data_IF_146142947309
#
_entry.id   IF_146142947309
#
_cell.length_a   1.000
_cell.length_b   1.000
_cell.length_c   1.000
_cell.angle_alpha   90.00
_cell.angle_beta   90.00
_cell.angle_gamma   90.00
#
_symmetry.space_group_name_H-M   'P 1'
#
loop_
_entity.id
_entity.type
_entity.pdbx_description
1 polymer ?
#
# COMPACT_ATOMS: atom_id res chain seq x y z
N UNK A 1 46.18 -19.82 -5.60
CA UNK A 1 44.70 -19.65 -5.42
C UNK A 1 44.54 -18.80 -5.26
N UNK A 2 43.94 -17.81 -6.07
CA UNK A 2 43.53 -16.55 -6.69
C UNK A 2 41.39 -16.50 -6.41
N UNK A 3 40.71 -15.99 -5.59
CA UNK A 3 39.37 -15.43 -5.98
C UNK A 3 39.14 -14.29 -4.94
N UNK A 4 39.27 -12.98 -5.11
CA UNK A 4 37.79 -12.18 -5.15
C UNK A 4 37.05 -11.84 -3.58
N UNK A 5 37.93 -11.27 -2.67
CA UNK A 5 37.30 -10.38 -1.69
C UNK A 5 37.26 -9.20 -1.63
N UNK A 6 37.19 -8.53 -3.31
CA UNK A 6 36.66 -6.78 -3.31
C UNK A 6 35.28 -7.34 -3.01
N UNK A 7 34.60 -7.62 -1.51
CA UNK A 7 33.39 -7.09 -1.71
C UNK A 7 33.60 -5.50 -1.00
N UNK A 8 33.23 -4.74 -1.86
CA UNK A 8 33.33 -3.45 -1.68
C UNK A 8 32.58 -2.96 -1.24
N UNK A 9 33.27 -2.05 -0.16
CA UNK A 9 32.40 -1.17 0.89
C UNK A 9 31.45 -0.10 0.42
N UNK A 10 31.02 -0.15 -0.86
CA UNK A 10 29.81 0.16 -1.52
C UNK A 10 28.80 0.04 -1.04
N UNK A 11 28.25 -1.13 -1.14
CA UNK A 11 26.93 -1.42 -0.62
C UNK A 11 26.41 -1.19 0.54
N UNK A 12 27.42 -0.67 1.58
CA UNK A 12 26.91 -0.41 2.93
C UNK A 12 26.42 1.49 2.91
N UNK A 13 26.48 2.10 1.76
CA UNK A 13 26.40 3.22 1.69
C UNK A 13 25.32 3.75 0.98
N UNK A 14 24.18 2.51 0.46
CA UNK A 14 22.72 3.09 -0.57
C UNK A 14 21.85 2.60 0.89
N UNK A 15 22.02 2.59 1.97
CA UNK A 15 20.86 2.11 2.66
C UNK A 15 20.23 3.38 3.08
N UNK A 16 19.15 3.54 3.26
CA UNK A 16 18.12 5.08 3.48
C UNK A 16 18.53 5.52 4.92
N UNK A 17 19.38 5.91 5.19
CA UNK A 17 19.80 7.12 6.67
C UNK A 17 19.12 6.19 7.39
N UNK A 18 19.63 5.95 8.32
CA UNK A 18 19.91 6.47 10.31
C UNK A 18 21.44 6.65 9.76
N UNK A 19 21.89 7.97 10.42
CA UNK A 19 23.59 8.62 11.38
C UNK A 19 24.63 7.46 11.92
N UNK A 20 24.92 6.91 10.65
CA UNK A 20 25.99 6.33 11.18
C UNK A 20 27.51 7.15 11.72
N UNK A 21 27.42 6.85 13.19
CA UNK A 21 28.73 8.03 13.76
C UNK A 21 29.68 6.91 13.78
N UNK A 22 30.82 7.28 13.14
CA UNK A 22 31.81 6.67 12.84
C UNK A 22 32.95 7.64 13.67
N UNK A 23 33.50 6.88 15.16
CA UNK A 23 34.50 7.52 16.03
C UNK A 23 35.66 7.09 15.66
N UNK A 24 36.71 7.59 15.15
CA UNK A 24 38.06 7.59 14.81
C UNK A 24 38.71 7.42 16.47
N UNK A 25 38.49 6.34 17.03
CA UNK A 25 38.90 5.62 18.08
C UNK A 25 40.66 5.24 18.07
N UNK A 26 41.80 6.22 18.19
CA UNK A 26 43.28 5.76 18.50
C UNK A 26 43.28 4.66 19.48
N UNK A 27 44.27 4.11 18.89
CA UNK A 27 44.78 2.65 19.88
C UNK A 27 43.68 1.62 19.47
N UNK A 28 42.71 1.15 18.88
CA UNK A 28 41.72 0.19 18.71
C UNK A 28 42.47 -1.26 18.75
N UNK A 29 43.98 -1.21 17.77
CA UNK A 29 44.47 -1.59 17.01
C UNK A 29 45.14 -3.43 18.05
N UNK A 30 45.57 -2.49 19.26
CA UNK A 30 46.15 -3.24 20.38
C UNK A 30 45.15 -3.83 20.98
N UNK A 31 43.99 -3.31 21.44
CA UNK A 31 42.90 -4.45 21.69
C UNK A 31 41.80 -5.06 21.39
N UNK A 32 41.91 -4.80 19.82
CA UNK A 32 41.90 -5.73 19.01
C UNK A 32 42.68 -6.98 19.13
N UNK A 33 43.97 -6.85 18.75
CA UNK A 33 44.62 -7.96 18.82
C UNK A 33 44.68 -8.96 20.03
N UNK A 34 44.53 -8.26 21.58
CA UNK A 34 45.09 -8.95 22.70
C UNK A 34 43.50 -9.76 23.03
N UNK A 35 42.30 -9.49 21.73
CA UNK A 35 40.58 -10.07 22.35
C UNK A 35 40.38 -10.95 21.03
N UNK A 36 41.17 -10.91 20.13
CA UNK A 36 40.36 -11.60 18.46
C UNK A 36 39.76 -12.87 18.84
N UNK A 37 39.89 -13.61 19.50
CA UNK A 37 39.26 -14.63 19.94
C UNK A 37 37.79 -14.27 21.00
N UNK A 38 37.93 -13.51 21.37
CA UNK A 38 36.36 -12.90 21.97
C UNK A 38 35.77 -12.22 20.67
N UNK A 39 36.15 -11.33 20.17
CA UNK A 39 36.28 -10.31 19.25
C UNK A 39 35.21 -11.62 17.74
N UNK A 40 35.73 -12.75 17.77
CA UNK A 40 35.42 -13.43 16.46
C UNK A 40 34.49 -14.44 16.74
N UNK A 41 34.29 -14.90 18.35
CA UNK A 41 32.59 -15.48 19.26
C UNK A 41 32.02 -14.67 19.10
N UNK A 42 31.84 -13.30 19.61
CA UNK A 42 30.82 -12.17 19.27
C UNK A 42 30.31 -12.10 17.56
N UNK A 43 31.03 -11.91 16.84
CA UNK A 43 30.85 -11.85 15.29
C UNK A 43 30.07 -13.51 15.36
N UNK A 44 30.83 -14.47 15.50
CA UNK A 44 29.65 -15.74 14.83
C UNK A 44 28.70 -15.83 16.23
N UNK A 45 28.54 -15.28 17.03
CA UNK A 45 26.91 -15.27 17.31
C UNK A 45 25.84 -14.45 16.89
N UNK A 46 26.40 -12.82 16.95
CA UNK A 46 25.79 -11.95 15.63
C UNK A 46 25.50 -12.40 14.42
N UNK A 47 26.43 -12.97 13.63
CA UNK A 47 26.19 -13.72 12.34
C UNK A 47 25.18 -14.78 12.61
N UNK A 48 25.26 -15.83 13.76
CA UNK A 48 24.52 -16.35 13.79
C UNK A 48 22.87 -16.25 14.33
N UNK A 49 22.80 -15.13 14.94
CA UNK A 49 21.10 -14.96 15.12
C UNK A 49 20.61 -13.93 14.14
N UNK A 50 21.28 -13.05 13.23
CA UNK A 50 21.36 -13.00 11.91
C UNK A 50 20.74 -13.71 10.80
N UNK A 51 21.32 -15.01 10.81
CA UNK A 51 21.60 -16.26 10.06
C UNK A 51 19.65 -16.93 10.78
N UNK A 52 19.61 -16.87 11.97
CA UNK A 52 18.20 -17.35 12.41
C UNK A 52 17.54 -16.04 11.63
N UNK A 53 17.17 -14.86 11.87
CA UNK A 53 16.29 -14.33 11.35
C UNK A 53 16.79 -13.72 9.87
N UNK A 54 16.98 -15.15 9.35
CA UNK A 54 17.26 -14.71 7.44
C UNK A 54 17.16 -16.19 7.22
N UNK A 55 15.94 -17.31 8.25
CA UNK A 55 14.95 -17.46 7.58
C UNK A 55 14.23 -16.98 6.43
N UNK A 56 13.39 -17.41 5.05
CA UNK A 56 12.73 -16.42 4.82
C UNK A 56 10.91 -16.44 5.63
N UNK A 57 11.01 -15.67 6.25
CA UNK A 57 9.26 -15.35 6.73
C UNK A 57 8.77 -15.13 5.49
N UNK A 58 7.96 -16.15 5.00
CA UNK A 58 7.38 -15.36 3.86
C UNK A 58 6.45 -14.38 4.15
N UNK A 59 7.19 -12.99 3.69
CA UNK A 59 6.65 -11.57 3.51
C UNK A 59 5.25 -11.80 2.83
N UNK A 60 4.16 -12.23 4.18
CA UNK A 60 2.86 -12.04 3.63
C UNK A 60 2.60 -10.39 2.38
N UNK A 61 2.60 -10.53 1.19
CA UNK A 61 3.00 -9.45 0.36
C UNK A 61 1.74 -8.54 0.61
N UNK A 62 1.78 -7.77 1.68
CA UNK A 62 0.59 -6.75 1.82
C UNK A 62 -0.03 -6.06 0.10
N UNK A 63 -1.06 -6.43 0.10
CA UNK A 63 -1.95 -6.43 -1.23
C UNK A 63 -2.13 -4.63 -0.77
N UNK A 64 -2.42 -3.88 -1.36
CA UNK A 64 -2.58 -2.11 -1.41
C UNK A 64 -3.89 -2.84 -2.63
N UNK A 65 -4.91 -2.52 -1.78
CA UNK A 65 -6.33 -1.88 -3.22
C UNK A 65 -6.85 -0.55 -2.31
N UNK A 66 -6.88 0.53 -3.50
CA UNK A 66 -7.76 1.94 -3.30
C UNK A 66 -8.89 1.92 -4.06
N UNK A 67 -10.03 2.25 -3.15
CA UNK A 67 -11.73 1.99 -3.46
C UNK A 67 -11.93 3.46 -3.43
N UNK A 68 -12.53 3.30 -5.31
CA UNK A 68 -12.58 4.94 -5.39
C UNK A 68 -13.84 5.17 -5.28
N UNK A 69 -15.20 6.18 -5.16
CA UNK A 69 -16.42 6.01 -5.13
C UNK A 69 -16.25 7.62 -6.08
N UNK A 70 -17.10 7.38 -6.99
CA UNK A 70 -17.56 8.49 -7.71
C UNK A 70 -18.62 9.79 -6.81
N UNK A 71 -19.14 10.87 -7.61
CA UNK A 71 -19.29 11.78 -6.65
C UNK A 71 -21.08 11.45 -6.25
N UNK A 72 -21.53 10.30 -7.17
CA UNK A 72 -22.64 9.94 -7.20
C UNK A 72 -23.19 9.33 -5.89
N UNK A 73 -21.84 8.46 -5.00
CA UNK A 73 -22.05 7.75 -4.16
C UNK A 73 -21.56 8.54 -2.66
N UNK A 74 -21.48 9.62 -2.80
CA UNK A 74 -21.38 10.58 -1.72
C UNK A 74 -22.14 9.67 -0.08
N UNK A 75 -21.19 9.55 0.95
CA UNK A 75 -21.03 8.53 2.13
C UNK A 75 -21.08 7.36 1.88
N UNK A 76 -20.98 6.76 0.90
CA UNK A 76 -21.05 5.19 0.44
C UNK A 76 -19.53 4.11 1.35
N UNK A 77 -18.68 5.57 0.94
CA UNK A 77 -16.65 4.76 1.34
C UNK A 77 -16.99 4.48 2.53
N UNK A 78 -17.42 5.19 3.59
CA UNK A 78 -17.54 5.02 5.31
C UNK A 78 -18.29 3.48 5.05
N UNK A 79 -19.90 3.53 4.86
CA UNK A 79 -20.69 2.54 4.87
C UNK A 79 -19.64 1.28 4.31
N UNK A 80 -19.18 1.13 2.94
CA UNK A 80 -18.37 -0.01 2.68
C UNK A 80 -17.33 -0.21 3.54
N UNK A 81 -16.60 1.10 4.01
CA UNK A 81 -15.29 0.55 4.92
C UNK A 81 -15.51 0.26 6.12
N UNK A 82 -16.36 0.08 6.65
CA UNK A 82 -17.18 -0.63 8.07
C UNK A 82 -17.97 -1.60 7.81
N UNK A 83 -18.54 -1.85 6.71
CA UNK A 83 -18.85 -3.58 6.38
C UNK A 83 -17.85 -4.27 6.11
N UNK A 84 -16.81 -3.73 5.27
CA UNK A 84 -15.16 -4.83 4.77
C UNK A 84 -14.56 -5.02 5.94
N UNK A 85 -14.31 -3.96 6.67
CA UNK A 85 -13.48 -4.20 8.32
C UNK A 85 -11.83 -3.78 7.57
N UNK A 86 -11.20 -4.30 8.63
CA UNK A 86 -9.74 -4.75 8.62
C UNK A 86 -9.43 -5.89 7.78
N UNK A 87 -8.65 -6.58 6.98
CA UNK A 87 -8.80 -7.36 6.56
C UNK A 87 -7.12 -8.12 6.45
N UNK A 88 -6.46 -9.11 7.33
CA UNK A 88 -4.78 -9.56 6.76
C UNK A 88 -4.50 -9.75 5.74
N UNK A 89 -3.18 -8.69 6.02
CA UNK A 89 -2.69 -8.47 4.59
C UNK A 89 -3.47 -7.68 3.37
N UNK A 90 -4.03 -7.11 3.62
CA UNK A 90 -4.97 -6.18 2.88
C UNK A 90 -4.49 -4.68 3.32
N UNK A 91 -4.06 -4.35 2.54
CA UNK A 91 -4.74 -2.25 2.97
C UNK A 91 -5.65 -1.72 2.08
N UNK A 92 -6.70 -1.69 3.00
CA UNK A 92 -7.91 -1.03 1.82
C UNK A 92 -8.16 0.42 2.26
N UNK A 93 -7.36 1.64 1.15
CA UNK A 93 -7.97 2.95 0.80
C UNK A 93 -8.93 3.24 0.47
N UNK A 94 -9.81 4.18 1.27
CA UNK A 94 -11.11 4.41 0.59
C UNK A 94 -11.16 6.24 0.15
N UNK A 95 -11.63 6.44 -1.38
CA UNK A 95 -11.30 7.62 -1.88
C UNK A 95 -13.12 7.70 -2.72
N UNK A 96 -13.48 9.31 -1.55
CA UNK A 96 -14.98 9.22 -1.91
C UNK A 96 -14.80 10.91 -2.84
N UNK A 97 -15.29 11.15 -3.77
CA UNK A 97 -14.64 12.07 -4.75
C UNK A 97 -15.69 13.06 -4.22
N UNK A 98 -15.68 14.10 -4.06
CA UNK A 98 -16.48 15.10 -3.23
C UNK A 98 -17.05 16.58 -4.14
N UNK A 99 -16.56 15.83 -5.38
CA UNK A 99 -16.79 17.30 -6.47
C UNK A 99 -15.68 19.08 -6.02
N UNK A 100 -16.30 19.56 -6.34
CA UNK A 100 -16.12 21.22 -6.19
C UNK A 100 -15.98 21.89 -4.69
N UNK A 101 -15.35 22.17 -3.70
CA UNK A 101 -15.48 22.50 -2.06
C UNK A 101 -14.43 22.43 -2.23
N UNK A 102 -13.19 21.42 -2.44
CA UNK A 102 -11.90 21.29 -1.98
C UNK A 102 -11.18 21.39 -2.66
N UNK A 103 -10.08 22.11 -2.00
CA UNK A 103 -8.59 22.28 -2.59
C UNK A 103 -7.93 21.59 -2.75
N UNK A 104 -7.63 20.30 -1.86
CA UNK A 104 -6.52 19.25 -1.44
C UNK A 104 -6.82 18.47 -1.08
N UNK A 105 -6.85 16.84 -1.19
CA UNK A 105 -7.57 16.01 -0.60
C UNK A 105 -7.48 15.78 0.99
N UNK A 106 -8.30 15.70 1.60
CA UNK A 106 -8.06 15.38 3.22
C UNK A 106 -9.14 14.19 3.58
N UNK A 107 -8.34 13.57 4.43
CA UNK A 107 -9.09 12.50 5.34
C UNK A 107 -9.98 12.48 6.36
N UNK A 108 -11.13 12.08 6.53
CA UNK A 108 -12.00 12.25 7.42
C UNK A 108 -12.10 10.80 7.76
N UNK A 109 -12.06 10.08 9.12
CA UNK A 109 -12.15 9.24 9.76
C UNK A 109 -10.98 8.11 8.82
N UNK A 110 -11.62 6.99 8.15
CA UNK A 110 -11.12 6.15 7.10
C UNK A 110 -10.79 6.64 6.01
N UNK A 111 -11.58 7.65 5.18
CA UNK A 111 -12.50 8.07 3.66
C UNK A 111 -11.43 9.46 3.74
N UNK A 112 -10.43 9.43 2.61
CA UNK A 112 -10.11 9.68 1.83
C UNK A 112 -10.99 11.01 0.95
N UNK A 113 -11.75 12.23 1.33
CA UNK A 113 -11.82 13.02 0.36
C UNK A 113 -11.19 13.98 -0.64
N UNK A 114 -11.59 13.33 -1.95
CA UNK A 114 -11.08 13.66 -3.07
C UNK A 114 -11.74 15.18 -3.62
N UNK A 115 -11.13 16.28 -4.42
CA UNK A 115 -11.68 17.20 -5.08
C UNK A 115 -11.64 16.91 -6.68
N UNK A 116 -12.88 17.27 -7.37
CA UNK A 116 -12.96 16.75 -8.51
C UNK A 116 -13.56 17.68 -9.37
N UNK A 117 -13.13 18.24 -10.38
CA UNK A 117 -14.24 19.75 -10.82
C UNK A 117 -14.70 19.31 -12.37
N UNK A 118 -14.21 18.21 -12.89
CA UNK A 118 -14.50 17.31 -13.93
C UNK A 118 -13.96 16.20 -13.95
N UNK A 119 -13.99 15.13 -14.82
CA UNK A 119 -13.93 13.85 -15.35
C UNK A 119 -12.33 13.64 -15.58
N UNK A 120 -11.75 14.84 -15.85
CA UNK A 120 -10.45 14.78 -16.07
C UNK A 120 -9.61 14.75 -15.03
N UNK A 121 -9.87 15.78 -13.68
CA UNK A 121 -9.63 15.28 -13.02
C UNK A 121 -9.40 13.97 -11.85
N UNK A 122 -10.84 13.46 -12.33
CA UNK A 122 -11.06 11.67 -11.63
C UNK A 122 -9.93 11.29 -12.59
N UNK A 123 -9.84 10.84 -13.59
CA UNK A 123 -8.88 10.10 -14.55
C UNK A 123 -7.48 10.62 -14.32
N UNK A 124 -7.05 11.87 -13.94
CA UNK A 124 -5.51 11.80 -12.77
C UNK A 124 -5.14 11.34 -11.46
N UNK A 125 -6.59 11.19 -10.86
CA UNK A 125 -6.43 10.53 -9.44
C UNK A 125 -6.33 9.05 -9.48
N UNK A 126 -7.39 8.45 -10.50
CA UNK A 126 -6.87 6.97 -11.09
C UNK A 126 -5.82 6.57 -11.21
N UNK A 127 -5.32 7.47 -12.16
CA UNK A 127 -3.86 7.22 -12.98
C UNK A 127 -2.58 7.46 -11.90
N UNK A 128 -3.06 8.37 -10.78
CA UNK A 128 -2.07 8.29 -9.49
C UNK A 128 -2.41 7.14 -8.52
N UNK A 129 -3.43 6.77 -8.36
CA UNK A 129 -3.54 5.79 -7.44
C UNK A 129 -2.81 4.73 -8.11
N UNK A 130 -3.33 3.66 -9.49
CA UNK A 130 -2.88 3.17 -9.77
C UNK A 130 -1.53 2.55 -10.41
N UNK A 131 -0.50 3.80 -9.64
CA UNK A 131 0.87 3.29 -10.15
C UNK A 131 1.28 3.15 -8.63
N UNK A 132 0.06 2.62 -7.34
CA UNK A 132 0.92 3.01 -5.75
C UNK A 132 -0.21 1.39 -5.49
N UNK A 133 -1.39 0.98 -6.10
CA UNK A 133 -2.18 0.24 -5.41
C UNK A 133 -2.90 -0.47 -6.83
N UNK A 134 -3.70 -1.57 -6.38
CA UNK A 134 -5.06 -1.61 -7.81
C UNK A 134 -5.79 -1.26 -7.25
N UNK A 135 -6.42 -0.68 -8.28
CA UNK A 135 -7.63 0.66 -8.26
C UNK A 135 -8.80 -0.42 -8.46
N UNK A 136 -10.32 -0.20 -7.50
CA UNK A 136 -11.20 -0.38 -7.70
C UNK A 136 -12.08 0.85 -7.54
N UNK A 137 -12.48 1.19 -9.20
CA UNK A 137 -13.53 2.46 -9.35
C UNK A 137 -15.26 2.31 -9.55
N UNK A 138 -15.65 2.76 -8.57
CA UNK A 138 -17.50 2.72 -8.53
C UNK A 138 -17.36 4.25 -9.20
N UNK A 139 -18.46 3.79 -10.41
CA UNK A 139 -19.37 4.82 -11.13
C UNK A 139 -20.52 4.80 -10.98
N UNK A 140 -21.58 5.49 -11.65
CA UNK A 140 -22.81 5.34 -11.65
C UNK A 140 -23.23 5.88 -12.94
N UNK A 141 -21.82 6.71 -14.13
CA UNK A 141 -22.00 7.44 -15.09
C UNK A 141 -21.46 6.71 -16.12
N UNK A 142 -22.12 5.99 -17.11
CA UNK A 142 -21.67 4.94 -17.85
C UNK A 142 -20.48 5.58 -18.76
N UNK A 143 -20.28 7.03 -18.96
CA UNK A 143 -19.67 7.49 -20.37
C UNK A 143 -18.26 7.63 -19.35
N UNK A 144 -18.26 7.89 -18.31
CA UNK A 144 -17.22 8.27 -17.39
C UNK A 144 -16.38 6.61 -17.02
N UNK A 145 -17.20 5.85 -16.83
CA UNK A 145 -17.03 3.98 -16.99
C UNK A 145 -16.24 3.76 -17.92
N UNK A 146 -16.74 4.09 -19.33
CA UNK A 146 -16.07 3.60 -20.33
C UNK A 146 -14.78 4.35 -20.59
N UNK A 147 -14.40 5.47 -20.13
CA UNK A 147 -12.97 6.09 -20.02
C UNK A 147 -12.17 5.95 -19.42
N UNK A 148 -12.80 5.52 -18.24
CA UNK A 148 -11.64 4.72 -17.19
C UNK A 148 -11.40 3.49 -17.23
N UNK A 149 -11.86 2.63 -17.98
CA UNK A 149 -11.56 1.50 -18.20
C UNK A 149 -10.57 1.07 -19.24
N UNK A 150 -10.06 2.18 -19.88
CA UNK A 150 -9.03 2.12 -20.49
C UNK A 150 -7.35 2.11 -19.53
N UNK A 151 -7.54 2.78 -18.43
CA UNK A 151 -6.41 3.05 -17.43
C UNK A 151 -5.75 1.65 -16.91
N UNK A 152 -4.72 1.08 -17.26
CA UNK A 152 -4.30 0.09 -16.19
C UNK A 152 -3.96 0.04 -14.98
N UNK A 153 -4.24 -1.55 -14.41
CA UNK A 153 -4.31 -1.44 -12.89
C UNK A 153 -5.36 -0.69 -12.05
N UNK A 154 -6.91 -0.34 -13.00
CA UNK A 154 -7.60 0.01 -12.64
C UNK A 154 -9.05 -0.67 -12.99
N UNK A 155 -9.60 -1.26 -11.97
CA UNK A 155 -10.96 -1.96 -12.25
C UNK A 155 -12.11 -1.26 -11.93
N UNK A 156 -13.03 -0.67 -13.26
CA UNK A 156 -13.87 -0.30 -12.87
C UNK A 156 -15.19 -0.84 -12.78
N UNK A 157 -16.52 -0.28 -12.33
CA UNK A 157 -17.52 -1.22 -11.83
C UNK A 157 -19.02 0.05 -11.85
N UNK A 158 -19.49 0.12 -13.04
CA UNK A 158 -20.59 0.34 -13.92
C UNK A 158 -22.19 0.11 -12.17
N UNK A 159 -22.67 0.96 -11.44
CA UNK A 159 -23.23 0.58 -10.61
C UNK A 159 -23.84 2.02 -10.27
N UNK A 160 -25.01 2.23 -11.42
CA UNK A 160 -25.67 3.24 -11.35
C UNK A 160 -27.03 3.04 -10.24
N UNK A 161 -26.89 3.96 -9.12
CA UNK A 161 -27.89 3.54 -8.08
C UNK A 161 -29.18 3.59 -8.30
N UNK A 162 -29.79 3.75 -9.75
CA UNK A 162 -31.57 4.11 -9.90
C UNK A 162 -31.51 2.36 -10.20
N UNK A 163 -30.97 1.91 -10.75
CA UNK A 163 -31.27 0.05 -10.89
C UNK A 163 -30.97 -0.70 -9.45
N UNK A 164 -30.78 -0.22 -8.47
CA UNK A 164 -30.97 -0.74 -7.22
C UNK A 164 -31.92 -0.59 -6.42
N UNK A 165 -32.46 -1.08 -5.68
CA UNK A 165 -34.11 -1.18 -4.91
C UNK A 165 -33.38 -0.36 -3.43
N UNK A 166 -32.50 0.68 -3.49
CA UNK A 166 -31.93 1.29 -2.43
C UNK A 166 -30.79 0.96 -2.28
N UNK A 167 -30.50 2.19 -1.15
CA UNK A 167 -28.61 2.61 -0.49
C UNK A 167 -28.02 1.00 -0.29
N UNK A 168 -28.73 0.43 0.46
CA UNK A 168 -28.49 -0.90 1.07
C UNK A 168 -28.09 -1.67 0.33
N UNK A 169 -28.85 -2.00 -0.46
CA UNK A 169 -28.35 -3.12 -1.87
C UNK A 169 -27.34 -3.05 -2.58
N UNK A 170 -27.28 -1.39 -3.09
CA UNK A 170 -25.66 -0.78 -3.76
C UNK A 170 -24.42 -0.93 -2.74
N UNK A 171 -24.62 -1.08 -1.48
CA UNK A 171 -23.49 -1.20 -0.84
C UNK A 171 -22.93 -2.79 -0.71
N UNK A 172 -24.29 -3.19 -0.18
CA UNK A 172 -24.04 -4.84 -0.65
C UNK A 172 -23.53 -5.35 -1.50
N UNK A 173 -24.06 -4.98 -2.73
CA UNK A 173 -23.15 -5.06 -4.13
C UNK A 173 -21.70 -4.81 -3.90
N UNK A 174 -21.37 -3.84 -3.41
CA UNK A 174 -20.25 -3.18 -3.77
C UNK A 174 -19.26 -3.81 -2.58
N UNK A 175 -19.77 -4.47 -1.74
CA UNK A 175 -18.77 -5.07 -0.68
C UNK A 175 -18.68 -6.65 -1.16
N UNK A 176 -19.77 -6.84 -1.49
CA UNK A 176 -19.47 -8.71 -2.58
C UNK A 176 -18.40 -8.37 -3.29
N UNK A 177 -18.26 -7.20 -4.35
CA UNK A 177 -17.49 -7.07 -5.37
C UNK A 177 -15.87 -6.76 -4.84
N UNK A 178 -15.40 -5.91 -3.71
CA UNK A 178 -14.23 -5.95 -2.97
C UNK A 178 -13.85 -7.50 -2.18
N UNK A 179 -14.97 -8.00 -1.33
CA UNK A 179 -15.18 -9.57 -0.77
C UNK A 179 -13.90 -10.21 -2.01
N UNK A 180 -15.17 -10.34 -3.61
CA UNK A 180 -14.30 -11.17 -4.86
C UNK A 180 -12.70 -11.37 -5.27
N UNK A 181 -12.50 -9.55 -4.76
CA UNK A 181 -11.14 -8.86 -5.77
C UNK A 181 -10.50 -9.44 -4.51
N UNK A 182 -10.96 -9.13 -3.65
CA UNK A 182 -9.73 -9.56 -2.37
C UNK A 182 -9.49 -11.09 -2.04
N UNK A 183 -10.32 -11.79 -2.50
CA UNK A 183 -10.47 -13.12 -2.61
C UNK A 183 -10.70 -13.73 -0.94
N UNK A 184 -12.07 -13.24 -0.55
CA UNK A 184 -12.28 -13.72 0.95
C UNK A 184 -13.93 -14.53 0.54
N UNK A 185 -14.22 -15.42 1.25
CA UNK A 185 -15.78 -16.06 1.05
C UNK A 185 -16.43 -15.06 1.52
N UNK A 186 -17.81 -14.81 0.96
CA UNK A 186 -19.14 -13.65 1.40
C UNK A 186 -19.07 -14.62 2.49
N UNK A 187 -19.46 -13.92 3.74
CA UNK A 187 -20.23 -14.21 5.25
C UNK A 187 -21.61 -14.45 4.61
N UNK A 188 -22.17 -15.64 5.01
CA UNK A 188 -23.40 -16.15 4.56
C UNK A 188 -24.32 -16.07 5.71
#
# INVERSE_FOLDING_TARGET
MSLQENLSLKTLLDAPCERIIIYKVKGLEKVLEANKNVLVTLIKDVTRDIAISKQPQQSKTVKCIAVVFDQMYKGFAELVAREIGEIDNVVLEYHEIVGRGLEKPVKVGYVYKQPARDDYDIFKLLKSLSGQCNVVFFTGDKKLANQCMMIKGVHVYYVPPGEYGGKELVVEHMVKILRQIIGQPLAV
#
